data_IF_911284454109
#
_entry.id   IF_911284454109
#
_cell.length_a   1.000
_cell.length_b   1.000
_cell.length_c   1.000
_cell.angle_alpha   90.00
_cell.angle_beta   90.00
_cell.angle_gamma   90.00
#
_symmetry.space_group_name_H-M   'P 1'
#
loop_
_entity.id
_entity.type
_entity.pdbx_description
1 polymer ?
#
# COMPACT_ATOMS: atom_id res chain seq x y z
N UNK A 1 6.17 0.93 4.10
CA UNK A 1 7.16 -0.55 2.97
C UNK A 1 5.83 0.42 1.87
N UNK A 2 4.23 0.06 2.18
CA UNK A 2 3.61 0.50 0.84
C UNK A 2 3.86 1.41 -0.16
N UNK A 3 3.89 2.86 0.57
CA UNK A 3 3.78 4.14 0.40
C UNK A 3 4.95 4.21 -0.85
N UNK A 4 5.98 3.45 -0.33
CA UNK A 4 7.74 3.44 -1.34
C UNK A 4 7.10 2.79 -2.85
N UNK A 5 6.56 1.80 -2.73
CA UNK A 5 6.14 1.08 -4.08
C UNK A 5 5.42 1.77 -4.72
N UNK A 6 4.48 2.86 -4.02
CA UNK A 6 3.10 3.61 -4.92
C UNK A 6 4.21 4.96 -5.11
N UNK A 7 5.11 5.49 -4.50
CA UNK A 7 5.59 6.41 -5.21
C UNK A 7 6.59 5.81 -6.24
N UNK A 8 6.81 4.51 -6.80
CA UNK A 8 7.26 4.26 -7.93
C UNK A 8 5.76 3.84 -9.01
N UNK A 9 4.86 3.84 -8.56
CA UNK A 9 3.46 3.22 -9.57
C UNK A 9 3.50 5.07 -9.91
N UNK A 10 3.42 5.86 -9.34
CA UNK A 10 2.96 7.39 -9.31
C UNK A 10 4.08 7.92 -10.86
N UNK A 11 5.63 7.09 -10.84
CA UNK A 11 5.92 7.04 -12.21
C UNK A 11 6.62 5.82 -13.10
N UNK A 12 4.87 5.35 -13.38
CA UNK A 12 4.92 4.84 -14.31
C UNK A 12 5.81 3.05 -14.23
N UNK A 13 7.00 3.15 -12.97
CA UNK A 13 8.10 1.62 -13.06
C UNK A 13 7.32 0.72 -12.29
N UNK A 14 7.76 -0.61 -13.15
CA UNK A 14 7.69 -1.59 -11.73
C UNK A 14 6.10 -2.10 -12.07
N UNK A 15 5.53 -1.97 -12.60
CA UNK A 15 3.93 -2.77 -12.83
C UNK A 15 3.36 -3.33 -12.09
N UNK A 16 4.06 -5.22 -12.71
CA UNK A 16 4.08 -6.05 -11.57
C UNK A 16 4.27 -6.27 -10.33
N UNK A 17 4.94 -5.36 -9.55
CA UNK A 17 5.39 -5.02 -8.36
C UNK A 17 4.11 -4.24 -7.92
N UNK A 18 4.18 -3.44 -8.76
CA UNK A 18 2.77 -2.05 -8.17
C UNK A 18 1.60 -2.66 -7.93
N UNK A 19 1.44 -3.31 -8.79
CA UNK A 19 0.03 -4.60 -8.65
C UNK A 19 0.12 -5.75 -7.75
N UNK A 20 0.86 -6.39 -7.81
CA UNK A 20 1.29 -7.18 -6.24
C UNK A 20 1.24 -6.60 -4.91
N UNK A 21 1.96 -4.92 -4.72
CA UNK A 21 1.71 -4.66 -3.85
C UNK A 21 -0.17 -3.48 -3.48
N UNK A 22 -0.61 -3.27 -4.81
CA UNK A 22 -2.08 -2.90 -4.35
C UNK A 22 -2.78 -4.33 -3.60
N UNK A 23 -2.64 -5.38 -4.50
CA UNK A 23 -3.75 -6.98 -3.81
C UNK A 23 -3.05 -6.96 -2.44
N UNK A 24 -1.81 -6.79 -2.12
CA UNK A 24 -1.39 -6.76 -0.87
C UNK A 24 -1.93 -6.04 0.42
N UNK A 25 -1.74 -4.42 -0.13
CA UNK A 25 -2.53 -3.37 0.87
C UNK A 25 -3.80 -3.31 1.22
N UNK A 26 -4.95 -4.03 0.13
CA UNK A 26 -6.04 -3.74 0.20
C UNK A 26 -5.89 -5.02 1.12
N UNK A 27 -5.70 -6.53 1.09
CA UNK A 27 -6.20 -7.89 1.86
C UNK A 27 -5.57 -7.53 3.45
N UNK A 28 -4.10 -6.77 3.56
CA UNK A 28 -3.71 -5.56 5.12
C UNK A 28 -4.57 -4.76 5.72
N UNK A 29 -5.31 -4.09 4.76
CA UNK A 29 -6.47 -3.04 5.16
C UNK A 29 -7.72 -3.93 5.72
N UNK A 30 -8.49 -4.89 5.00
CA UNK A 30 -9.33 -5.77 5.31
C UNK A 30 -8.99 -6.38 6.45
N UNK A 31 -7.76 -7.12 6.77
CA UNK A 31 -7.28 -7.91 8.06
C UNK A 31 -7.48 -6.63 9.13
N UNK A 32 -6.81 -5.98 9.05
CA UNK A 32 -6.77 -4.60 10.20
C UNK A 32 -7.94 -3.92 10.15
N UNK A 33 -9.14 -3.77 9.82
CA UNK A 33 -10.29 -3.54 9.65
C UNK A 33 -11.36 -4.93 10.49
N UNK A 34 -10.88 -5.83 10.47
CA UNK A 34 -11.39 -7.23 11.21
C UNK A 34 -11.03 -7.00 12.18
N UNK A 35 -9.64 -7.40 12.66
CA UNK A 35 -8.78 -6.69 14.02
C UNK A 35 -10.02 -6.08 14.85
N UNK A 36 -9.78 -4.53 14.25
CA UNK A 36 -10.49 -3.41 14.76
C UNK A 36 -11.91 -3.68 15.35
N UNK A 37 -12.63 -4.46 14.32
CA UNK A 37 -13.91 -4.68 14.52
C UNK A 37 -14.30 -6.15 15.92
N UNK A 38 -13.32 -6.97 15.57
CA UNK A 38 -13.34 -8.23 16.72
C UNK A 38 -12.95 -7.16 17.97
N UNK A 39 -11.97 -6.39 18.18
CA UNK A 39 -11.88 -5.61 19.30
C UNK A 39 -12.66 -4.68 19.57
N UNK A 40 -13.46 -4.21 18.65
CA UNK A 40 -14.72 -3.26 19.49
C UNK A 40 -15.93 -4.50 19.96
N UNK A 41 -15.97 -5.80 19.80
CA UNK A 41 -16.89 -6.54 20.58
C UNK A 41 -16.53 -7.15 21.79
N UNK A 42 -15.38 -6.87 22.02
CA UNK A 42 -14.41 -7.10 23.24
C UNK A 42 -15.33 -6.59 24.40
N UNK A 43 -15.83 -7.23 25.26
CA UNK A 43 -16.28 -6.93 26.82
C UNK A 43 -15.48 -5.96 27.54
N UNK A 44 -14.02 -6.63 28.00
CA UNK A 44 -12.62 -6.31 28.75
C UNK A 44 -12.13 -5.27 27.75
N UNK A 45 -12.13 -4.06 27.87
CA UNK A 45 -11.27 -3.45 26.11
C UNK A 45 -10.11 -2.66 27.68
N UNK A 46 -8.56 -3.06 26.66
CA UNK A 46 -7.80 -2.34 26.95
C UNK A 46 -7.88 -0.82 27.65
N UNK A 47 -7.47 0.05 28.92
CA UNK A 47 -7.48 1.16 29.03
C UNK A 47 -6.44 1.74 27.96
N UNK A 48 -7.18 2.92 27.77
CA UNK A 48 -6.95 3.93 26.74
C UNK A 48 -5.37 4.27 26.62
N UNK A 49 -4.77 4.56 28.02
CA UNK A 49 -3.35 4.63 28.18
C UNK A 49 -2.43 3.29 27.26
N UNK A 50 -2.95 1.95 27.47
CA UNK A 50 -2.46 0.81 27.38
C UNK A 50 -2.43 1.10 25.55
N UNK A 51 -3.69 1.36 25.16
CA UNK A 51 -3.65 1.59 23.46
C UNK A 51 -2.53 2.21 23.13
N UNK A 52 -2.50 3.87 23.36
CA UNK A 52 -1.73 4.77 23.18
C UNK A 52 -0.27 4.22 23.59
N UNK A 53 0.26 3.74 24.15
CA UNK A 53 1.57 3.20 24.86
C UNK A 53 1.94 2.27 23.51
N UNK A 54 0.91 1.07 23.06
CA UNK A 54 1.50 0.28 21.70
C UNK A 54 1.46 1.06 20.86
N UNK A 55 0.42 1.95 20.52
CA UNK A 55 0.79 2.40 19.41
C UNK A 55 1.96 3.27 19.20
N UNK A 56 2.46 4.24 20.25
CA UNK A 56 3.83 5.10 20.34
C UNK A 56 4.71 4.24 19.31
N UNK A 57 4.67 3.33 20.68
CA UNK A 57 5.94 2.23 20.37
C UNK A 57 5.85 1.80 19.17
N UNK A 58 4.98 1.22 18.69
CA UNK A 58 5.02 0.70 17.10
C UNK A 58 5.56 1.68 15.75
N UNK A 59 4.74 3.07 16.69
CA UNK A 59 5.20 3.96 15.80
C UNK A 59 6.57 4.32 15.45
N UNK A 60 7.19 4.63 16.61
CA UNK A 60 8.46 4.68 16.66
C UNK A 60 9.89 3.80 16.28
N UNK A 61 9.44 2.60 16.16
CA UNK A 61 10.15 1.14 15.60
C UNK A 61 9.85 1.78 14.16
N UNK A 62 8.87 1.97 13.37
CA UNK A 62 8.18 2.18 12.04
C UNK A 62 9.62 3.89 11.51
N UNK A 63 9.45 4.76 12.52
CA UNK A 63 10.13 5.64 12.01
C UNK A 63 11.30 5.64 11.98
N UNK A 64 11.91 4.73 12.94
CA UNK A 64 13.54 4.08 12.84
C UNK A 64 14.05 3.73 11.64
N UNK A 65 12.87 2.82 11.36
CA UNK A 65 12.79 1.62 10.24
C UNK A 65 12.79 2.28 8.62
N UNK A 66 12.01 3.45 8.51
CA UNK A 66 11.86 4.14 7.65
C UNK A 66 13.34 5.27 7.38
N UNK A 67 13.71 6.18 8.42
CA UNK A 67 14.59 6.52 8.47
C UNK A 67 15.92 5.73 7.93
N UNK A 68 15.71 4.62 8.67
CA UNK A 68 17.01 3.62 7.86
C UNK A 68 17.03 3.00 6.81
N UNK A 69 16.00 3.04 6.20
CA UNK A 69 15.42 2.75 4.94
C UNK A 69 15.54 3.20 3.96
N UNK A 70 15.42 4.55 4.29
CA UNK A 70 15.40 5.79 2.93
C UNK A 70 16.44 6.51 3.64
N UNK A 71 17.94 6.19 3.71
CA UNK A 71 19.46 7.31 3.57
C UNK A 71 18.92 8.19 3.02
N UNK A 72 18.27 9.02 1.76
CA UNK A 72 18.40 9.86 0.60
C UNK A 72 17.34 10.25 0.71
N UNK A 73 16.81 11.34 0.38
CA UNK A 73 15.57 12.29 0.27
C UNK A 73 14.79 12.05 -1.34
N UNK A 74 14.01 10.96 -1.65
CA UNK A 74 13.71 11.03 -2.75
C UNK A 74 12.64 12.06 -3.15
N UNK A 75 12.57 12.65 -4.70
CA UNK A 75 12.23 13.35 -5.15
C UNK A 75 10.65 13.15 -4.67
N UNK A 76 9.87 14.09 -3.91
CA UNK A 76 8.38 13.92 -3.40
C UNK A 76 8.29 12.57 -2.68
N UNK A 77 9.17 11.95 -1.89
CA UNK A 77 9.33 11.25 -0.71
C UNK A 77 10.24 11.12 0.24
N UNK A 78 10.41 12.01 1.09
CA UNK A 78 11.60 12.17 2.30
C UNK A 78 10.98 11.01 3.97
N UNK A 79 11.90 10.71 4.38
CA UNK A 79 12.08 10.46 5.87
C UNK A 79 10.98 11.59 6.72
N UNK A 80 11.08 12.54 6.45
CA UNK A 80 9.79 13.49 7.39
C UNK A 80 8.69 13.12 7.09
N UNK A 81 7.96 13.50 5.84
CA UNK A 81 6.89 13.04 4.78
C UNK A 81 6.27 11.82 5.34
N UNK A 82 7.22 10.69 5.16
CA UNK A 82 6.89 8.98 5.54
C UNK A 82 6.61 9.00 7.57
N UNK A 83 7.77 9.91 7.84
CA UNK A 83 7.37 10.26 9.28
C UNK A 83 5.73 10.76 9.58
N UNK A 84 5.20 11.82 9.06
CA UNK A 84 4.40 12.07 9.00
C UNK A 84 2.63 11.54 8.48
N UNK A 85 3.31 10.95 7.63
CA UNK A 85 2.26 9.41 7.00
C UNK A 85 2.07 8.37 8.13
N UNK A 86 2.97 8.17 8.51
CA UNK A 86 2.86 7.00 10.21
C UNK A 86 1.97 7.41 11.32
N UNK A 87 2.17 8.69 11.17
CA UNK A 87 1.58 9.22 12.45
C UNK A 87 0.28 9.37 12.07
N UNK A 88 0.01 10.20 10.48
CA UNK A 88 -1.54 9.92 10.39
C UNK A 88 -2.35 8.77 10.01
N UNK A 89 -1.51 7.16 9.86
CA UNK A 89 -1.87 5.74 9.62
C UNK A 89 -2.55 5.90 11.44
N UNK A 90 -1.15 6.05 12.34
CA UNK A 90 -1.19 5.64 13.61
C UNK A 90 -3.03 6.74 14.52
N UNK A 91 -3.27 7.62 13.83
CA UNK A 91 -4.46 8.26 14.50
C UNK A 91 -5.53 7.34 13.60
N UNK A 92 -6.00 7.07 12.37
CA UNK A 92 -6.70 6.30 12.10
C UNK A 92 -6.77 5.17 12.62
N UNK A 93 -6.02 4.22 13.22
CA UNK A 93 -5.95 2.92 14.00
C UNK A 93 -6.44 3.27 15.05
N UNK A 94 -6.05 4.75 15.78
CA UNK A 94 -6.79 5.17 17.38
C UNK A 94 -8.17 4.73 17.35
N UNK A 95 -8.70 5.66 16.34
CA UNK A 95 -10.15 6.25 16.19
C UNK A 95 -10.96 4.73 15.63
N UNK A 96 -10.39 3.72 14.94
CA UNK A 96 -11.03 2.46 14.47
C UNK A 96 -11.09 2.11 15.57
N UNK A 97 -10.19 2.05 16.99
CA UNK A 97 -10.35 1.13 18.17
C UNK A 97 -11.12 1.98 19.47
N UNK A 98 -11.54 3.17 19.10
CA UNK A 98 -12.21 3.67 19.83
C UNK A 98 -11.60 4.48 20.65
N UNK A 99 -10.14 5.03 20.72
CA UNK A 99 -9.65 5.64 21.60
C UNK A 99 -9.34 7.19 20.52
N UNK A 100 -8.84 8.16 21.66
CA UNK A 100 -8.55 9.22 21.21
C UNK A 100 -7.15 9.36 20.02
N UNK A 101 -7.04 10.52 19.43
CA UNK A 101 -5.89 10.71 18.49
C UNK A 101 -4.84 11.00 19.25
N UNK A 102 -3.87 10.78 18.76
CA UNK A 102 -2.21 10.75 19.97
C UNK A 102 -1.48 12.06 18.95
N UNK A 103 -1.85 12.00 17.42
CA UNK A 103 -0.29 13.21 16.79
C UNK A 103 -1.38 14.01 15.73
N UNK A 104 -2.58 13.48 15.72
CA UNK A 104 -3.59 14.30 14.93
C UNK A 104 -2.87 15.18 13.38
N UNK A 105 -2.26 14.58 13.19
CA UNK A 105 -1.11 14.79 11.60
C UNK A 105 -2.13 14.54 10.45
N UNK A 106 -2.08 15.37 8.87
CA UNK A 106 -2.77 15.39 7.82
C UNK A 106 -1.68 14.04 7.15
N UNK A 107 -2.63 14.04 6.09
CA UNK A 107 -2.29 12.99 5.00
C UNK A 107 -1.28 13.63 4.24
N UNK A 108 0.52 13.79 4.32
CA UNK A 108 1.32 14.25 3.15
C UNK A 108 1.24 13.83 1.95
N UNK A 109 0.58 12.75 1.17
CA UNK A 109 0.44 12.47 0.00
C UNK A 109 -0.77 12.36 -0.58
N UNK A 110 -1.15 13.58 -0.80
CA UNK A 110 -2.70 13.36 -1.55
C UNK A 110 -2.98 12.06 -2.22
N UNK A 111 -1.60 11.42 -3.45
CA UNK A 111 -1.83 10.16 -4.48
C UNK A 111 -2.43 9.45 -3.72
N UNK A 112 -2.18 8.98 -2.26
CA UNK A 112 -2.67 7.96 -1.57
C UNK A 112 -4.35 7.56 -1.61
N UNK A 113 -4.75 8.22 -1.88
CA UNK A 113 -6.31 8.33 -1.92
C UNK A 113 -6.92 8.32 -3.28
N UNK A 114 -6.18 8.85 -4.13
CA UNK A 114 -6.39 8.19 -5.71
C UNK A 114 -6.03 6.69 -5.71
N UNK A 115 -5.08 6.10 -5.11
CA UNK A 115 -4.83 5.05 -4.97
C UNK A 115 -5.88 4.10 -4.99
N UNK A 116 -6.79 4.45 -3.90
CA UNK A 116 -7.80 3.91 -3.31
C UNK A 116 -9.03 3.88 -4.17
N UNK A 117 -8.80 5.04 -5.08
CA UNK A 117 -9.70 4.85 -5.90
C UNK A 117 -9.55 4.36 -7.05
N UNK A 118 -8.66 3.94 -7.76
CA UNK A 118 -8.52 2.52 -8.76
C UNK A 118 -8.95 1.46 -8.47
N UNK A 119 -9.22 1.18 -7.77
CA UNK A 119 -10.36 0.01 -7.21
C UNK A 119 -11.41 -0.25 -7.32
N UNK A 120 -12.54 0.85 -7.78
CA UNK A 120 -13.83 1.18 -8.41
C UNK A 120 -13.97 0.78 -10.37
N UNK A 121 -13.49 0.47 -10.76
CA UNK A 121 -13.58 -0.69 -11.76
C UNK A 121 -14.14 -1.57 -11.49
N UNK A 122 -15.46 -1.77 -11.63
CA UNK A 122 -16.69 -3.00 -11.55
C UNK A 122 -15.63 -4.32 -11.93
N UNK A 123 -15.93 -5.44 -11.70
CA UNK A 123 -15.38 -6.90 -11.74
C UNK A 123 -15.66 -6.80 -13.33
N UNK A 124 -17.00 -6.70 -13.81
CA UNK A 124 -17.71 -6.60 -14.98
C UNK A 124 -17.15 -5.53 -16.22
N UNK A 125 -16.53 -4.03 -15.45
CA UNK A 125 -16.15 -3.42 -16.75
C UNK A 125 -14.49 -3.89 -16.96
N UNK A 126 -13.56 -4.42 -16.20
CA UNK A 126 -12.65 -5.32 -16.45
C UNK A 126 -12.79 -6.45 -17.93
N UNK A 127 -12.58 -5.62 -19.08
CA UNK A 127 -12.74 -6.64 -20.07
C UNK A 127 -11.46 -7.71 -20.22
N UNK A 128 -12.22 -8.59 -20.50
CA UNK A 128 -11.56 -10.17 -20.47
C UNK A 128 -10.45 -10.15 -21.50
N UNK A 129 -9.67 -9.23 -22.00
CA UNK A 129 -8.56 -8.81 -22.62
C UNK A 129 -6.93 -9.36 -21.83
N UNK A 130 -6.48 -9.64 -20.70
CA UNK A 130 -5.25 -10.20 -19.94
C UNK A 130 -5.65 -12.25 -19.94
N UNK A 131 -6.21 -12.65 -21.05
CA UNK A 131 -6.10 -13.85 -21.19
C UNK A 131 -5.62 -13.99 -22.90
N UNK A 132 -5.07 -13.10 -23.36
CA UNK A 132 -4.74 -13.86 -24.52
C UNK A 132 -4.05 -14.71 -24.47
N UNK A 133 -4.27 -16.40 -24.65
CA UNK A 133 -3.45 -17.15 -24.89
C UNK A 133 -2.30 -17.07 -26.04
N UNK A 134 -0.94 -17.48 -25.63
CA UNK A 134 0.13 -17.07 -26.59
C UNK A 134 -0.41 -17.64 -27.28
N UNK A 135 -0.26 -17.03 -28.77
CA UNK A 135 -0.89 -17.29 -29.96
C UNK A 135 -2.46 -17.18 -30.35
N UNK A 136 -3.22 -16.13 -29.86
CA UNK A 136 -4.26 -15.61 -30.73
C UNK A 136 -4.17 -14.62 -31.35
N UNK A 137 -3.27 -14.07 -32.18
CA UNK A 137 -3.36 -13.00 -32.94
C UNK A 137 -2.02 -12.68 -33.99
N UNK A 138 -1.22 -13.48 -33.91
CA UNK A 138 0.16 -14.08 -34.91
C UNK A 138 -0.47 -14.19 -36.22
N UNK A 139 -0.14 -14.32 -37.01
CA UNK A 139 0.12 -14.76 -38.46
C UNK A 139 1.12 -16.04 -37.93
N UNK A 140 1.13 -17.15 -39.10
CA UNK A 140 2.05 -18.23 -38.48
C UNK A 140 3.49 -18.32 -38.90
N UNK A 141 3.35 -16.96 -40.10
CA UNK A 141 4.60 -16.26 -40.78
C UNK A 141 5.56 -15.23 -39.68
N UNK A 142 5.15 -14.97 -38.21
CA UNK A 142 5.63 -14.49 -37.19
C UNK A 142 6.19 -15.51 -35.92
N UNK A 143 5.79 -16.74 -36.24
CA UNK A 143 6.30 -17.48 -35.44
C UNK A 143 7.26 -18.42 -35.92
N UNK A 144 7.99 -18.17 -36.67
CA UNK A 144 9.70 -18.63 -37.85
C UNK A 144 10.66 -18.81 -36.13
N UNK A 145 11.33 -19.60 -35.85
CA UNK A 145 11.96 -19.79 -34.71
C UNK A 145 13.76 -20.20 -35.72
N UNK A 146 14.83 -18.38 -36.52
CA UNK A 146 15.60 -18.74 -36.95
C UNK A 146 16.74 -18.98 -35.45
N UNK A 147 17.58 -20.03 -36.08
CA UNK A 147 18.57 -20.48 -35.06
C UNK A 147 20.07 -20.07 -35.87
N UNK A 148 20.20 -19.02 -36.83
CA UNK A 148 21.15 -18.80 -37.35
C UNK A 148 21.28 -16.52 -37.32
N UNK A 149 21.19 -16.15 -36.49
CA UNK A 149 21.50 -14.59 -36.19
C UNK A 149 22.64 -14.71 -36.08
N UNK A 150 23.50 -14.24 -37.03
CA UNK A 150 25.01 -14.01 -36.68
C UNK A 150 24.92 -12.70 -35.87
N UNK A 151 26.14 -13.01 -34.85
CA UNK A 151 26.34 -11.68 -33.58
C UNK A 151 27.36 -11.27 -34.40
#
# INVERSE_FOLDING_TARGET
>A
SFCSIFWLKKRGLMPGLCFSNELISRDEGLHTDFACLLYSKLANKLPEERVHAIITSAVEIEKNFVTDALPVDLIGMNAELMCQYIEFCADRLCVALGTSKIYKKNNPFDWMDMISLQGKTNFFEKRVGEYSKSGVGGTAEDQVFELDADF
#
